data_IF_187726825436
#
_entry.id   IF_187726825436
#
_cell.length_a   1.000
_cell.length_b   1.000
_cell.length_c   1.000
_cell.angle_alpha   90.00
_cell.angle_beta   90.00
_cell.angle_gamma   90.00
#
_symmetry.space_group_name_H-M   'P 1'
#
loop_
_entity.id
_entity.type
_entity.pdbx_description
1 polymer ?
#
# COMPACT_ATOMS: atom_id res chain seq x y z
N UNK A 1 -8.72 4.01 23.62
CA UNK A 1 -9.81 3.14 22.74
C UNK A 1 -9.04 1.74 22.77
N UNK A 2 -10.25 0.87 21.95
CA UNK A 2 -9.92 -0.38 22.25
C UNK A 2 -8.40 -0.10 20.62
N UNK A 3 -7.54 -1.42 21.10
CA UNK A 3 -6.65 -1.59 20.58
C UNK A 3 -6.51 -1.35 18.68
N UNK A 4 -5.94 -0.44 18.04
CA UNK A 4 -6.49 -0.06 16.33
C UNK A 4 -7.37 0.93 16.11
N UNK A 5 -7.92 1.62 17.38
CA UNK A 5 -8.76 2.48 17.07
C UNK A 5 -7.97 4.18 17.50
N UNK A 6 -9.09 4.68 16.78
CA UNK A 6 -8.14 6.37 16.95
C UNK A 6 -9.59 7.31 18.15
N UNK A 7 -9.29 7.73 18.74
CA UNK A 7 -9.32 8.60 19.61
C UNK A 7 -9.41 10.37 18.99
N UNK A 8 -10.79 10.35 18.82
CA UNK A 8 -11.42 11.92 18.29
C UNK A 8 -11.23 12.79 19.34
N UNK A 9 -11.28 14.23 18.97
CA UNK A 9 -10.92 15.15 19.81
C UNK A 9 -12.56 15.19 21.21
N UNK A 10 -13.30 14.70 20.48
CA UNK A 10 -14.68 14.66 21.66
C UNK A 10 -14.51 13.41 22.38
N UNK A 11 -13.59 12.12 22.81
CA UNK A 11 -13.70 11.00 23.64
C UNK A 11 -14.43 10.34 23.00
N UNK A 12 -14.51 10.15 21.38
CA UNK A 12 -15.17 8.92 21.03
C UNK A 12 -14.66 8.33 20.64
N UNK A 13 -14.24 6.92 19.89
CA UNK A 13 -13.70 5.89 19.66
C UNK A 13 -13.91 5.74 18.27
N UNK A 14 -12.63 5.21 17.28
CA UNK A 14 -13.79 5.33 16.19
C UNK A 14 -11.98 4.68 14.98
N UNK A 15 -12.68 4.49 13.77
CA UNK A 15 -11.47 3.69 12.76
C UNK A 15 -11.85 4.81 11.38
N UNK A 16 -12.79 5.37 11.44
CA UNK A 16 -13.31 6.39 10.43
C UNK A 16 -12.41 7.43 9.85
N UNK A 17 -12.14 8.71 9.39
CA UNK A 17 -11.02 9.79 8.83
C UNK A 17 -11.68 10.27 10.29
N UNK A 18 -12.84 10.64 10.25
CA UNK A 18 -13.09 11.83 11.80
C UNK A 18 -12.60 11.35 13.13
N UNK A 19 -12.47 10.16 13.48
CA UNK A 19 -11.63 9.65 14.65
C UNK A 19 -10.30 10.02 14.43
N UNK A 20 -9.78 9.59 13.32
CA UNK A 20 -7.92 9.25 13.17
C UNK A 20 -7.59 10.32 12.73
N UNK A 21 -7.93 11.61 12.01
CA UNK A 21 -7.46 12.37 11.52
C UNK A 21 -6.79 13.30 12.52
N UNK A 22 -5.45 13.45 12.70
CA UNK A 22 -5.06 14.61 13.41
C UNK A 22 -5.60 15.95 13.11
N UNK A 23 -5.76 16.34 11.84
CA UNK A 23 -6.17 17.64 11.56
C UNK A 23 -7.67 18.19 12.26
N UNK A 24 -8.69 16.54 12.70
CA UNK A 24 -9.73 17.31 13.03
C UNK A 24 -9.50 16.89 14.80
N UNK A 25 -8.76 16.64 15.01
CA UNK A 25 -8.14 16.56 16.57
C UNK A 25 -7.86 15.40 16.89
N UNK A 26 -8.11 13.82 16.67
CA UNK A 26 -7.15 12.82 17.06
C UNK A 26 -6.32 12.65 18.28
N UNK A 27 -6.67 12.52 19.24
CA UNK A 27 -5.91 12.65 20.64
C UNK A 27 -4.96 11.42 20.31
N UNK A 28 -3.62 11.47 19.65
CA UNK A 28 -2.55 10.14 20.25
C UNK A 28 -2.45 10.09 21.18
N UNK A 29 -2.57 9.91 22.03
CA UNK A 29 -2.05 9.61 23.94
C UNK A 29 -3.19 8.57 24.46
N UNK A 30 -4.82 8.62 23.56
CA UNK A 30 -5.68 7.64 23.74
C UNK A 30 -6.15 7.18 23.22
N UNK A 31 -5.60 7.24 21.48
CA UNK A 31 -5.87 6.31 20.37
C UNK A 31 -4.40 6.19 19.18
N UNK A 32 -4.52 5.83 18.26
CA UNK A 32 -3.85 5.83 17.16
C UNK A 32 -4.15 6.89 16.04
N UNK A 33 -3.67 7.33 16.00
CA UNK A 33 -3.78 9.13 15.63
C UNK A 33 -2.96 9.07 14.10
N UNK A 34 -2.60 8.19 14.33
CA UNK A 34 -1.24 8.08 13.35
C UNK A 34 -2.04 7.36 11.46
N UNK A 35 -3.14 7.74 11.04
CA UNK A 35 -3.50 6.84 9.98
C UNK A 35 -2.25 7.16 8.73
N UNK A 36 -0.92 7.65 8.71
CA UNK A 36 0.45 7.37 8.11
C UNK A 36 1.16 6.07 8.50
N UNK A 37 0.79 5.03 9.18
CA UNK A 37 1.38 3.83 9.97
C UNK A 37 0.95 2.93 9.88
N UNK A 38 -0.69 2.62 9.40
CA UNK A 38 -1.36 1.26 9.60
C UNK A 38 -1.53 0.79 8.17
N UNK A 39 -0.81 1.56 6.86
CA UNK A 39 -0.60 0.94 5.63
C UNK A 39 0.99 0.74 5.90
N UNK A 40 1.94 0.96 6.55
CA UNK A 40 3.67 1.66 6.03
C UNK A 40 4.17 1.16 7.71
N UNK A 41 3.75 -0.33 8.42
CA UNK A 41 4.79 -0.96 9.01
C UNK A 41 5.13 -2.35 9.07
N UNK A 42 4.72 -3.19 7.87
CA UNK A 42 5.34 -4.13 7.53
C UNK A 42 6.71 -3.37 7.05
N UNK A 43 7.74 -2.86 7.49
CA UNK A 43 8.91 -2.40 6.55
C UNK A 43 9.81 -3.70 7.19
N UNK A 44 9.61 -4.34 6.77
CA UNK A 44 11.52 -5.12 6.23
C UNK A 44 11.90 -4.55 5.39
N UNK A 45 12.83 -3.14 5.77
CA UNK A 45 13.83 -3.28 4.81
C UNK A 45 14.12 -3.81 3.88
N UNK A 46 13.80 -3.36 2.22
CA UNK A 46 15.26 -3.06 1.33
C UNK A 46 14.60 -2.09 0.76
N UNK A 47 15.34 -1.30 0.25
CA UNK A 47 15.23 -0.29 -0.75
C UNK A 47 15.00 -0.54 -2.23
N UNK A 48 13.95 -0.09 -3.00
CA UNK A 48 13.95 -0.27 -4.23
C UNK A 48 12.79 -0.14 -4.31
N UNK A 49 12.24 1.02 -5.17
CA UNK A 49 10.71 1.18 -6.06
C UNK A 49 9.09 1.70 -5.79
N UNK A 50 9.57 2.61 -4.78
CA UNK A 50 8.35 3.54 -4.99
C UNK A 50 8.42 4.83 -5.87
N UNK A 51 8.63 4.59 -7.28
CA UNK A 51 8.58 5.68 -8.11
C UNK A 51 8.34 6.00 -9.73
N UNK A 52 7.61 4.72 -10.37
CA UNK A 52 6.93 4.48 -11.12
C UNK A 52 5.59 4.20 -11.37
N UNK A 53 4.82 5.03 -10.64
CA UNK A 53 3.59 5.43 -10.72
C UNK A 53 2.68 3.64 -11.19
N UNK A 54 3.37 2.85 -10.63
CA UNK A 54 2.86 1.51 -11.21
C UNK A 54 3.05 0.79 -12.25
N UNK A 55 4.43 1.69 -12.75
CA UNK A 55 4.52 1.05 -13.92
C UNK A 55 6.02 0.03 -13.78
N UNK A 56 6.14 -0.90 -14.71
CA UNK A 56 7.39 -1.72 -14.84
C UNK A 56 7.95 -1.63 -15.88
N UNK A 57 8.51 -2.44 -16.20
CA UNK A 57 9.61 -3.06 -17.60
C UNK A 57 11.16 -2.49 -18.04
N UNK A 58 11.46 -2.55 -19.08
CA UNK A 58 12.96 -2.08 -18.55
C UNK A 58 13.57 -0.80 -18.35
N UNK A 59 12.47 -0.20 -18.51
CA UNK A 59 12.78 1.46 -18.53
C UNK A 59 12.17 1.95 -16.74
N UNK A 60 11.87 0.88 -16.53
CA UNK A 60 10.52 1.77 -15.04
C UNK A 60 11.07 0.00 -13.93
N UNK A 61 11.52 -0.62 -14.36
CA UNK A 61 11.83 -1.83 -13.31
C UNK A 61 11.04 -2.90 -13.09
N UNK A 62 10.86 -3.45 -11.67
CA UNK A 62 10.34 -4.50 -11.66
C UNK A 62 8.95 -3.81 -10.46
N UNK A 63 7.73 -4.73 -10.53
CA UNK A 63 6.72 -4.40 -9.95
C UNK A 63 7.15 -4.31 -8.37
N UNK A 64 6.08 -4.02 -7.12
CA UNK A 64 6.37 -4.35 -5.46
C UNK A 64 6.32 -5.99 -5.74
N UNK A 65 6.47 -6.37 -4.50
CA UNK A 65 6.82 -7.71 -4.10
C UNK A 65 4.97 -8.33 -4.09
N UNK A 66 5.18 -9.49 -4.76
CA UNK A 66 3.70 -10.28 -5.13
C UNK A 66 3.29 -9.43 -6.30
N UNK A 67 3.04 -8.62 -6.84
CA UNK A 67 2.97 -7.83 -8.43
C UNK A 67 2.97 -8.48 -9.22
N UNK A 68 2.30 -8.41 -10.50
CA UNK A 68 3.08 -8.84 -11.75
C UNK A 68 2.89 -7.75 -12.85
N UNK A 69 3.73 -7.78 -13.85
CA UNK A 69 3.99 -6.60 -14.88
C UNK A 69 3.46 -7.16 -16.28
N UNK A 70 2.44 -6.60 -16.27
CA UNK A 70 1.89 -6.86 -17.78
C UNK A 70 2.08 -6.40 -18.86
N UNK A 71 1.46 -7.26 -19.85
CA UNK A 71 3.19 -6.87 -21.39
C UNK A 71 2.79 -5.08 -21.77
N UNK A 72 2.26 -4.21 -21.54
CA UNK A 72 1.94 -3.62 -21.23
C UNK A 72 2.49 -2.22 -20.09
N UNK A 73 3.26 -2.74 -19.61
CA UNK A 73 4.38 -2.28 -18.62
C UNK A 73 3.54 -1.60 -17.33
N UNK A 74 2.69 -2.26 -16.47
CA UNK A 74 1.62 -2.19 -15.66
C UNK A 74 1.82 -3.70 -14.58
N UNK A 75 1.49 -2.60 -13.59
CA UNK A 75 1.54 -3.52 -12.22
C UNK A 75 0.30 -3.72 -11.88
N UNK A 76 0.13 -5.05 -11.43
CA UNK A 76 -1.00 -5.59 -10.74
C UNK A 76 -0.80 -6.89 -10.46
N UNK A 77 -1.96 -7.86 -9.66
CA UNK A 77 -2.18 -8.39 -8.95
C UNK A 77 -3.11 -9.68 -9.90
N UNK A 78 -3.95 -9.15 -10.63
CA UNK A 78 -5.11 -9.72 -11.31
C UNK A 78 -4.44 -10.68 -12.53
N UNK A 79 -5.07 -11.58 -12.97
CA UNK A 79 -4.92 -12.58 -14.23
C UNK A 79 -4.16 -11.84 -15.37
N UNK A 80 -5.41 -10.73 -16.04
CA UNK A 80 -4.71 -10.16 -16.92
C UNK A 80 -2.87 -9.69 -16.79
N UNK A 81 -2.52 -8.98 -15.76
CA UNK A 81 -1.15 -8.89 -14.99
C UNK A 81 -0.62 -9.84 -15.39
N UNK A 82 -0.57 -10.96 -14.97
CA UNK A 82 0.11 -12.11 -13.67
C UNK A 82 -0.22 -13.43 -15.02
N UNK A 83 -0.97 -13.62 -15.47
CA UNK A 83 -1.29 -14.77 -16.41
C UNK A 83 0.00 -14.46 -17.93
N UNK A 84 1.19 -16.15 -17.73
CA UNK A 84 1.67 -15.87 -19.03
C UNK A 84 0.97 -15.61 -20.77
N UNK A 85 -0.26 -16.24 -20.16
CA UNK A 85 -0.98 -16.07 -21.45
C UNK A 85 -1.45 -14.79 -21.87
N UNK A 86 -1.28 -14.06 -21.13
CA UNK A 86 -2.17 -12.09 -21.12
C UNK A 86 -0.60 -11.67 -21.07
N UNK A 87 0.50 -12.16 -21.32
CA UNK A 87 1.81 -11.63 -21.75
C UNK A 87 2.43 -10.77 -20.30
N UNK A 88 2.54 -11.56 -19.30
CA UNK A 88 3.33 -11.42 -17.92
C UNK A 88 4.71 -11.56 -18.27
N UNK A 89 5.52 -10.22 -18.10
CA UNK A 89 6.74 -9.96 -17.51
C UNK A 89 7.52 -10.05 -16.64
N UNK A 90 7.86 -11.88 -16.53
CA UNK A 90 8.57 -12.68 -15.55
C UNK A 90 10.10 -11.95 -15.24
N UNK A 91 10.50 -10.88 -16.12
CA UNK A 91 11.60 -9.83 -15.29
C UNK A 91 11.52 -9.15 -14.27
N UNK A 92 10.42 -8.50 -14.43
CA UNK A 92 9.80 -7.95 -14.03
C UNK A 92 8.67 -7.64 -13.04
N UNK A 93 8.12 -8.95 -12.78
CA UNK A 93 6.85 -9.09 -11.81
C UNK A 93 6.59 -10.87 -12.03
N UNK A 94 6.18 -11.11 -10.61
CA UNK A 94 5.42 -12.22 -10.91
C UNK A 94 4.51 -12.85 -11.58
N UNK A 95 4.62 -13.73 -12.35
CA UNK A 95 3.89 -14.52 -13.38
C UNK A 95 3.82 -15.54 -13.07
N UNK A 96 2.51 -16.10 -13.11
CA UNK A 96 1.89 -17.92 -12.84
C UNK A 96 1.63 -17.83 -14.15
#
# INVERSE_FOLDING_TARGET
CPEGECCSKYGWCGTSSKYCNVSEGCQSEFGNCNVRKTITRTTTRRAGGRFNNGRCGGRFGRCPHGECCSKYGYCGTSSKYCRRSSGCQSRYGRCW
#
